data_IF_410854370494
#
_entry.id   IF_410854370494
#
_cell.length_a   1.000
_cell.length_b   1.000
_cell.length_c   1.000
_cell.angle_alpha   90.00
_cell.angle_beta   90.00
_cell.angle_gamma   90.00
#
_symmetry.space_group_name_H-M   'P 1'
#
loop_
_entity.id
_entity.type
_entity.pdbx_description
1 polymer ?
#
# COMPACT_ATOMS: atom_id res chain seq x y z
N UNK A 1 0.19 60.02 -31.83
CA UNK A 1 -0.12 60.03 -32.57
C UNK A 1 -1.31 59.60 -33.36
N UNK A 2 -3.36 59.67 -32.85
CA UNK A 2 -3.78 59.89 -34.23
C UNK A 2 -4.03 58.49 -34.79
N UNK A 3 -5.17 58.01 -33.98
CA UNK A 3 -6.66 57.75 -34.67
C UNK A 3 -6.88 56.43 -35.62
N UNK A 4 -7.62 55.79 -35.69
CA UNK A 4 -9.15 56.20 -36.16
C UNK A 4 -10.12 54.88 -36.13
N UNK A 5 -10.90 55.45 -35.24
CA UNK A 5 -12.68 54.49 -35.52
C UNK A 5 -12.79 54.11 -36.80
N UNK A 6 -14.11 53.36 -37.20
CA UNK A 6 -14.79 53.38 -38.19
C UNK A 6 -15.88 52.39 -37.92
N UNK A 7 -16.81 52.92 -37.70
CA UNK A 7 -17.93 51.80 -37.07
C UNK A 7 -18.74 52.05 -38.98
N UNK A 8 -19.78 50.99 -38.88
CA UNK A 8 -21.14 50.95 -39.88
C UNK A 8 -21.67 49.88 -39.53
N UNK A 9 -23.48 49.82 -38.92
CA UNK A 9 -24.19 50.41 -39.58
C UNK A 9 -25.13 49.54 -40.53
N UNK A 10 -26.32 48.98 -39.36
CA UNK A 10 -27.59 48.95 -39.54
C UNK A 10 -28.02 48.01 -41.35
N UNK A 11 -28.87 47.02 -40.80
CA UNK A 11 -30.05 47.00 -42.00
C UNK A 11 -30.79 45.67 -41.19
N UNK A 12 -31.95 46.40 -40.74
CA UNK A 12 -32.81 45.25 -40.88
C UNK A 12 -34.17 45.14 -41.85
N UNK A 13 -34.24 43.82 -42.07
CA UNK A 13 -35.53 43.30 -43.28
C UNK A 13 -35.96 42.37 -42.17
N UNK A 14 -37.41 42.94 -42.39
CA UNK A 14 -38.49 42.70 -41.71
C UNK A 14 -39.12 41.51 -43.15
N UNK A 15 -39.26 40.15 -43.17
CA UNK A 15 -40.15 39.59 -43.92
C UNK A 15 -41.05 38.92 -43.07
N UNK A 16 -42.51 39.04 -42.88
CA UNK A 16 -43.44 38.80 -42.80
C UNK A 16 -43.81 37.48 -43.86
N UNK A 17 -43.79 36.26 -43.50
CA UNK A 17 -45.07 34.90 -44.58
C UNK A 17 -45.80 34.73 -43.46
N UNK A 18 -46.76 34.79 -43.57
CA UNK A 18 -48.31 33.57 -43.30
C UNK A 18 -48.00 32.26 -44.09
N UNK A 19 -48.11 31.21 -43.17
CA UNK A 19 -48.20 29.73 -43.73
C UNK A 19 -48.74 28.58 -42.70
N UNK A 20 -49.55 27.96 -42.81
CA UNK A 20 -50.38 26.70 -42.23
C UNK A 20 -49.98 26.47 -41.19
N UNK A 21 -51.06 26.59 -40.27
CA UNK A 21 -50.85 25.30 -39.05
C UNK A 21 -51.53 23.78 -39.75
N UNK A 22 -50.38 23.00 -39.55
CA UNK A 22 -50.72 21.76 -39.41
C UNK A 22 -50.86 20.97 -38.47
N UNK A 23 -52.05 20.44 -38.15
CA UNK A 23 -52.05 19.71 -36.75
C UNK A 23 -51.18 18.72 -36.35
N UNK A 24 -50.20 18.49 -35.74
CA UNK A 24 -49.65 17.47 -35.41
C UNK A 24 -50.46 16.58 -34.63
N UNK A 25 -50.53 15.53 -34.49
CA UNK A 25 -50.88 14.40 -33.34
C UNK A 25 -49.65 14.21 -32.16
N UNK A 26 -50.39 14.08 -30.98
CA UNK A 26 -49.71 14.08 -29.74
C UNK A 26 -48.73 13.09 -29.87
N UNK A 27 -47.61 12.95 -29.93
CA UNK A 27 -46.45 12.06 -29.79
C UNK A 27 -46.46 11.46 -28.01
N UNK A 28 -46.86 10.50 -28.54
CA UNK A 28 -46.08 9.38 -26.92
C UNK A 28 -45.45 9.72 -25.83
N UNK A 29 -45.63 9.80 -24.38
CA UNK A 29 -45.31 10.54 -23.59
C UNK A 29 -44.09 9.64 -23.03
N UNK A 30 -42.87 9.96 -22.63
CA UNK A 30 -41.40 9.41 -22.60
C UNK A 30 -41.83 8.42 -20.88
N UNK A 31 -41.74 6.92 -21.41
CA UNK A 31 -41.90 6.17 -20.37
C UNK A 31 -40.62 6.51 -19.36
N UNK A 32 -41.24 6.43 -18.00
CA UNK A 32 -40.68 6.86 -17.12
C UNK A 32 -39.16 6.01 -16.75
N UNK A 33 -37.91 6.49 -16.42
CA UNK A 33 -36.48 6.11 -16.25
C UNK A 33 -37.38 4.28 -15.35
N UNK A 34 -36.24 3.58 -15.51
CA UNK A 34 -36.91 2.28 -14.65
C UNK A 34 -35.56 2.41 -13.54
N UNK A 35 -36.19 2.69 -12.10
CA UNK A 35 -35.78 2.46 -11.41
C UNK A 35 -35.12 1.50 -11.02
N UNK A 36 -33.02 2.35 -11.05
CA UNK A 36 -31.87 1.00 -11.10
C UNK A 36 -32.34 0.91 -9.64
N UNK A 37 -32.77 -0.69 -9.93
CA UNK A 37 -32.83 -1.57 -8.50
C UNK A 37 -31.43 -0.93 -7.54
N UNK A 38 -31.53 -0.77 -6.31
CA UNK A 38 -30.80 -0.73 -5.32
C UNK A 38 -30.15 -1.46 -4.93
N UNK A 39 -29.14 -1.84 -5.18
CA UNK A 39 -28.11 -2.70 -5.28
C UNK A 39 -27.43 -2.44 -4.10
N UNK A 40 -28.06 -4.08 -3.02
CA UNK A 40 -28.10 -4.26 -1.52
C UNK A 40 -26.56 -4.56 -1.61
N UNK A 41 -26.06 -3.65 -1.21
CA UNK A 41 -24.43 -3.68 -0.56
C UNK A 41 -24.34 -4.43 0.61
N UNK A 42 -24.83 -5.91 0.82
CA UNK A 42 -24.57 -6.90 1.43
C UNK A 42 -22.70 -6.72 1.40
N UNK A 43 -22.22 -6.37 2.86
CA UNK A 43 -20.77 -6.61 2.36
C UNK A 43 -20.42 -8.10 2.12
N UNK A 44 -20.01 -8.37 1.08
CA UNK A 44 -19.28 -9.84 1.01
C UNK A 44 -18.01 -10.13 1.96
N UNK A 45 -18.11 -10.98 3.05
CA UNK A 45 -17.06 -11.25 3.85
C UNK A 45 -15.69 -10.83 3.04
N UNK A 46 -15.23 -10.46 4.06
CA UNK A 46 -13.72 -10.35 3.66
C UNK A 46 -13.14 -11.50 3.41
N UNK A 47 -12.31 -11.30 2.02
CA UNK A 47 -11.44 -12.27 1.42
C UNK A 47 -10.21 -12.67 2.63
N UNK A 48 -10.33 -14.15 2.55
CA UNK A 48 -9.05 -14.88 3.40
C UNK A 48 -7.81 -14.60 2.70
N UNK A 49 -6.63 -14.28 3.59
CA UNK A 49 -5.59 -14.32 2.55
C UNK A 49 -5.15 -15.43 1.70
N UNK A 50 -5.80 -16.63 1.80
CA UNK A 50 -5.82 -17.65 0.88
C UNK A 50 -6.44 -17.73 -0.66
N UNK A 51 -7.55 -16.70 -0.15
CA UNK A 51 -8.38 -16.12 -1.27
C UNK A 51 -7.49 -15.63 -2.15
N UNK A 52 -6.93 -14.72 -1.51
CA UNK A 52 -6.20 -13.52 -2.50
C UNK A 52 -4.84 -14.00 -2.53
N UNK A 53 -4.43 -14.75 -1.99
CA UNK A 53 -3.35 -15.62 -3.03
C UNK A 53 -3.71 -16.12 -4.13
N UNK A 54 -4.69 -16.72 -3.59
CA UNK A 54 -5.47 -17.29 -5.28
C UNK A 54 -5.45 -16.88 -6.34
N UNK A 55 -6.30 -15.40 -6.43
CA UNK A 55 -6.73 -14.85 -6.79
C UNK A 55 -5.88 -14.03 -8.04
N UNK A 56 -4.22 -13.42 -6.63
CA UNK A 56 -3.44 -13.15 -7.43
C UNK A 56 -2.47 -13.46 -8.55
N UNK A 57 -2.32 -15.03 -7.84
CA UNK A 57 -1.90 -16.26 -8.58
C UNK A 57 -2.13 -16.88 -9.73
N UNK A 58 -3.37 -16.47 -10.39
CA UNK A 58 -4.27 -16.96 -11.77
C UNK A 58 -5.55 -16.35 -11.93
N UNK A 59 -5.84 -15.28 -11.67
CA UNK A 59 -6.09 -14.16 -11.77
C UNK A 59 -5.53 -13.68 -13.44
N UNK A 60 -6.39 -13.15 -14.39
CA UNK A 60 -5.79 -12.83 -15.74
C UNK A 60 -5.30 -10.89 -15.35
N UNK A 61 -4.61 -10.77 -15.67
CA UNK A 61 -4.31 -9.98 -16.12
C UNK A 61 -4.74 -8.76 -17.26
N UNK A 62 -5.79 -7.71 -16.99
CA UNK A 62 -6.91 -7.43 -18.30
C UNK A 62 -6.29 -5.86 -18.68
N UNK A 63 -5.52 -5.19 -17.26
CA UNK A 63 -4.83 -3.46 -18.13
C UNK A 63 -4.03 -3.25 -16.92
N UNK A 64 -3.05 -2.87 -17.47
CA UNK A 64 -1.93 -2.54 -16.67
C UNK A 64 -2.03 -0.84 -16.80
N UNK A 65 -1.73 -0.07 -15.49
CA UNK A 65 -1.19 1.10 -15.71
C UNK A 65 0.17 1.75 -15.08
N UNK A 66 1.37 2.43 -16.03
CA UNK A 66 2.47 2.64 -15.03
C UNK A 66 2.38 3.52 -13.45
N UNK A 67 2.52 3.38 -12.91
CA UNK A 67 2.71 4.30 -11.22
C UNK A 67 3.53 5.17 -11.73
N UNK A 68 3.16 6.57 -11.81
CA UNK A 68 3.85 7.78 -11.75
C UNK A 68 4.96 8.23 -10.41
N UNK A 69 4.32 7.59 -8.91
CA UNK A 69 5.16 7.74 -7.81
C UNK A 69 5.99 6.40 -7.90
N UNK A 70 7.48 7.72 -7.78
CA UNK A 70 8.24 6.03 -7.50
C UNK A 70 9.67 5.88 -8.71
N UNK A 71 10.52 5.66 -8.49
CA UNK A 71 11.88 5.32 -9.43
C UNK A 71 11.95 3.86 -10.14
N UNK A 72 10.81 3.02 -9.92
CA UNK A 72 11.35 1.26 -10.30
C UNK A 72 10.55 0.50 -11.11
N UNK A 73 10.02 1.45 -11.90
CA UNK A 73 9.15 0.45 -12.71
C UNK A 73 8.03 -0.23 -12.02
N UNK A 74 6.87 0.02 -11.36
CA UNK A 74 6.29 -0.86 -10.42
C UNK A 74 5.15 -0.52 -11.43
N UNK A 75 3.90 -0.99 -11.62
CA UNK A 75 2.85 -1.17 -12.51
C UNK A 75 1.73 -1.25 -11.09
N UNK A 76 0.49 -0.83 -11.62
CA UNK A 76 -0.62 -1.17 -11.05
C UNK A 76 -1.19 -2.25 -12.01
N UNK A 77 -1.72 -3.10 -12.21
CA UNK A 77 -2.55 -4.02 -12.90
C UNK A 77 -4.11 -4.36 -12.05
N UNK A 78 -4.52 -4.26 -13.38
CA UNK A 78 -6.49 -4.62 -12.88
C UNK A 78 -6.19 -6.23 -13.28
N UNK A 79 -6.70 -7.19 -12.16
CA UNK A 79 -6.57 -8.42 -12.42
C UNK A 79 -8.34 -8.69 -12.54
N UNK A 80 -8.39 -9.86 -13.17
CA UNK A 80 -10.10 -10.39 -13.16
C UNK A 80 -9.85 -12.35 -13.38
N UNK A 81 -10.68 -12.74 -12.35
CA UNK A 81 -10.61 -14.65 -12.76
C UNK A 81 -12.52 -14.69 -13.58
N UNK A 82 -13.01 -13.65 -13.42
CA UNK A 82 -14.27 -13.58 -14.16
C UNK A 82 -15.79 -13.55 -13.16
N UNK A 83 -15.19 -13.56 -11.77
CA UNK A 83 -15.96 -13.45 -10.16
C UNK A 83 -15.79 -12.45 -10.01
N UNK A 84 -14.12 -12.35 -9.21
CA UNK A 84 -13.76 -11.02 -8.98
C UNK A 84 -12.56 -10.32 -9.88
N UNK A 85 -12.81 -8.66 -9.82
CA UNK A 85 -11.80 -7.90 -10.28
C UNK A 85 -11.79 -7.46 -9.02
N UNK A 86 -9.83 -7.54 -9.64
CA UNK A 86 -9.51 -6.08 -8.45
C UNK A 86 -8.25 -6.13 -9.23
N UNK A 87 -7.24 -4.88 -8.18
CA UNK A 87 -6.25 -3.86 -9.00
C UNK A 87 -4.70 -4.84 -7.76
N UNK A 88 -3.72 -5.30 -8.60
CA UNK A 88 -2.79 -5.28 -8.01
C UNK A 88 -1.21 -4.10 -8.32
N UNK A 89 -0.31 -4.38 -7.03
CA UNK A 89 0.70 -3.97 -7.41
C UNK A 89 1.80 -4.79 -7.86
N UNK A 90 2.28 -4.29 -9.44
CA UNK A 90 3.31 -5.35 -9.66
C UNK A 90 5.06 -4.88 -9.56
N UNK A 91 5.81 -5.41 -9.03
CA UNK A 91 7.25 -4.92 -9.01
C UNK A 91 8.29 -6.45 -9.45
N UNK A 92 9.28 -5.97 -10.38
CA UNK A 92 10.12 -6.07 -10.64
C UNK A 92 11.49 -6.43 -10.95
N UNK A 93 11.67 -5.36 -10.31
CA UNK A 93 13.29 -4.72 -9.44
C UNK A 93 13.67 -5.68 -9.19
N UNK A 94 15.24 -5.93 -9.46
CA UNK A 94 15.97 -7.02 -8.53
C UNK A 94 17.46 -6.27 -9.31
N UNK A 95 18.02 -5.18 -8.33
CA UNK A 95 19.07 -4.81 -8.47
C UNK A 95 20.06 -5.07 -6.79
N UNK A 96 21.39 -5.65 -7.35
CA UNK A 96 22.36 -6.19 -6.73
C UNK A 96 23.57 -5.47 -7.01
N UNK A 97 24.61 -4.30 -5.75
CA UNK A 97 25.38 -3.84 -6.04
C UNK A 97 25.91 -3.91 -5.01
N UNK A 98 27.30 -4.69 -5.25
CA UNK A 98 28.39 -4.69 -4.26
C UNK A 98 28.80 -3.34 -3.49
N UNK A 99 28.32 -1.90 -4.21
CA UNK A 99 28.74 -0.87 -3.33
C UNK A 99 27.61 0.12 -4.07
N UNK A 100 26.70 0.65 -3.14
CA UNK A 100 26.07 1.55 -4.09
C UNK A 100 26.27 3.02 -2.91
N UNK A 101 26.57 3.86 -3.67
CA UNK A 101 26.39 5.59 -3.24
C UNK A 101 25.14 5.98 -3.47
N UNK A 102 24.49 6.25 -2.09
CA UNK A 102 22.82 6.88 -2.08
C UNK A 102 23.60 8.63 -2.29
N UNK A 103 22.17 9.16 -2.94
CA UNK A 103 22.20 10.55 -3.08
C UNK A 103 22.82 11.73 -2.14
N UNK A 104 22.85 10.81 -1.15
CA UNK A 104 23.42 11.70 0.30
C UNK A 104 24.63 11.49 0.84
N UNK A 105 25.22 10.56 -0.41
CA UNK A 105 26.42 10.45 0.49
C UNK A 105 27.06 9.46 0.95
N UNK A 106 26.42 8.93 0.86
CA UNK A 106 25.93 7.42 2.00
C UNK A 106 26.56 6.17 1.57
N UNK A 107 27.77 5.55 1.55
CA UNK A 107 28.27 4.50 1.15
C UNK A 107 27.63 2.96 1.19
N UNK A 108 26.62 2.32 0.68
CA UNK A 108 26.19 1.11 1.17
C UNK A 108 26.88 -0.36 0.46
N UNK A 109 27.47 -1.22 1.13
CA UNK A 109 28.17 -2.57 0.74
C UNK A 109 27.08 -3.34 0.28
N UNK A 110 26.66 -4.41 -0.12
CA UNK A 110 26.16 -5.39 -0.54
C UNK A 110 24.62 -5.31 -1.26
N UNK A 111 24.12 -4.08 -1.57
CA UNK A 111 23.11 -3.20 -1.99
C UNK A 111 22.29 -4.25 -2.69
N UNK A 112 20.55 -4.41 -2.03
CA UNK A 112 19.82 -5.17 -3.00
C UNK A 112 18.75 -4.18 -2.67
N UNK A 113 17.74 -4.30 -4.23
CA UNK A 113 16.47 -3.54 -4.42
C UNK A 113 16.00 -4.73 -5.18
N UNK A 114 15.17 -5.52 -4.30
CA UNK A 114 14.88 -6.63 -4.99
C UNK A 114 12.95 -7.09 -4.54
N UNK A 115 12.45 -7.55 -5.81
CA UNK A 115 11.09 -7.38 -5.60
C UNK A 115 10.58 -8.89 -4.86
N UNK A 116 11.23 -9.66 -4.60
CA UNK A 116 11.53 -11.22 -3.58
C UNK A 116 11.32 -10.68 -2.18
N UNK A 117 11.76 -9.41 -1.70
CA UNK A 117 12.02 -8.59 -0.49
C UNK A 117 10.29 -8.54 -0.56
N UNK A 118 9.28 -8.39 -0.84
CA UNK A 118 7.92 -7.55 -0.99
C UNK A 118 7.26 -9.19 -0.39
N UNK A 119 7.67 -10.09 -1.01
CA UNK A 119 6.86 -11.93 -0.45
C UNK A 119 7.78 -12.29 0.71
N UNK A 120 8.76 -11.54 1.02
CA UNK A 120 9.58 -12.04 2.29
C UNK A 120 8.91 -11.16 3.38
N UNK A 121 8.91 -10.31 3.38
CA UNK A 121 7.85 -8.81 4.35
C UNK A 121 6.44 -9.39 4.41
N UNK A 122 5.40 -10.11 3.75
CA UNK A 122 4.51 -10.72 3.87
C UNK A 122 4.78 -11.52 4.49
N UNK A 123 5.57 -12.83 4.44
CA UNK A 123 5.84 -13.83 4.86
C UNK A 123 6.39 -14.43 6.43
N UNK A 124 7.60 -13.34 6.58
CA UNK A 124 7.66 -12.28 7.90
C UNK A 124 6.31 -12.13 8.95
N UNK A 125 5.88 -11.25 8.21
CA UNK A 125 4.76 -10.52 8.86
C UNK A 125 3.64 -11.37 9.35
N UNK A 126 3.38 -12.88 8.53
CA UNK A 126 1.90 -13.73 8.62
C UNK A 126 2.68 -14.47 9.77
N UNK A 127 3.93 -15.07 9.61
CA UNK A 127 4.48 -15.94 10.53
C UNK A 127 4.57 -15.29 12.27
N UNK A 128 4.69 -14.03 12.56
CA UNK A 128 4.51 -13.00 13.68
C UNK A 128 2.88 -12.71 13.63
N UNK A 129 2.06 -13.05 13.05
CA UNK A 129 0.37 -12.39 13.12
C UNK A 129 0.63 -10.84 13.28
N UNK A 130 1.36 -10.24 12.82
CA UNK A 130 1.08 -8.97 12.31
C UNK A 130 -0.09 -8.12 11.73
N UNK A 131 0.09 -8.92 10.77
CA UNK A 131 -1.45 -9.32 9.71
C UNK A 131 -0.78 -7.45 9.23
N UNK A 132 0.13 -6.64 9.04
CA UNK A 132 0.00 -5.25 8.41
C UNK A 132 0.58 -5.39 6.95
N UNK A 133 1.20 -5.97 6.38
CA UNK A 133 1.52 -6.40 5.16
C UNK A 133 0.52 -6.51 3.92
N UNK A 134 0.04 -6.24 3.13
CA UNK A 134 -0.46 -6.75 2.15
C UNK A 134 -0.34 -8.37 1.68
N UNK A 135 -0.90 -9.00 1.51
CA UNK A 135 -0.19 -9.88 0.48
C UNK A 135 0.45 -9.83 -0.77
N UNK A 136 1.08 -10.90 -0.57
CA UNK A 136 2.26 -10.89 -2.06
C UNK A 136 2.70 -12.11 -1.80
N UNK A 137 2.93 -12.54 -3.66
CA UNK A 137 2.77 -13.78 -4.05
C UNK A 137 3.84 -13.52 -5.23
N UNK A 138 4.47 -14.49 -5.47
CA UNK A 138 5.40 -14.27 -7.06
C UNK A 138 4.73 -14.99 -8.21
N UNK A 139 4.66 -14.01 -8.88
CA UNK A 139 3.99 -14.66 -10.38
C UNK A 139 4.99 -13.85 -11.69
N UNK A 140 5.08 -14.66 -13.03
CA UNK A 140 5.23 -13.81 -13.78
C UNK A 140 4.53 -12.60 -14.74
N UNK A 141 5.13 -11.66 -14.77
CA UNK A 141 5.30 -10.23 -16.03
C UNK A 141 5.55 -10.48 -17.00
N UNK A 142 5.26 -10.84 -17.71
CA UNK A 142 5.84 -11.43 -19.19
C UNK A 142 6.95 -12.04 -18.92
N UNK A 143 8.00 -11.72 -19.33
CA UNK A 143 9.32 -12.81 -19.31
C UNK A 143 9.90 -12.87 -17.85
N UNK A 144 9.16 -11.81 -16.89
CA UNK A 144 10.14 -11.49 -15.71
C UNK A 144 9.03 -12.14 -14.76
N UNK A 145 10.15 -12.33 -13.93
CA UNK A 145 9.38 -12.92 -12.52
C UNK A 145 9.00 -11.32 -11.55
N UNK A 146 8.16 -11.70 -10.46
CA UNK A 146 7.64 -10.50 -10.05
C UNK A 146 6.89 -10.70 -8.82
N UNK A 147 7.08 -9.47 -8.16
CA UNK A 147 5.81 -9.92 -6.56
C UNK A 147 4.35 -9.27 -7.28
N UNK A 148 3.81 -10.14 -7.10
CA UNK A 148 2.16 -9.03 -7.43
C UNK A 148 1.43 -9.17 -5.87
N UNK A 149 1.80 -8.27 -5.42
CA UNK A 149 0.85 -7.60 -4.01
C UNK A 149 -0.47 -6.72 -4.43
N UNK A 150 -1.52 -7.44 -3.16
CA UNK A 150 -2.71 -6.89 -3.49
C UNK A 150 -2.83 -5.38 -3.11
N UNK A 151 -3.74 -4.92 -4.28
CA UNK A 151 -3.97 -3.49 -3.90
C UNK A 151 -4.63 -2.92 -2.61
N UNK A 152 -4.18 -1.68 -2.30
CA UNK A 152 -5.52 -1.83 -0.61
C UNK A 152 -6.22 -1.13 -1.16
N UNK A 153 -7.47 -1.61 -0.95
CA UNK A 153 -8.75 -1.07 -1.10
C UNK A 153 -8.87 0.23 0.14
N UNK A 154 -9.46 1.20 0.26
CA UNK A 154 -10.45 2.38 0.99
C UNK A 154 -9.31 3.04 1.55
N UNK A 155 -8.29 3.33 0.37
CA UNK A 155 -7.15 4.19 0.82
C UNK A 155 -7.30 5.61 0.94
N UNK A 156 -7.12 6.44 2.59
CA UNK A 156 -7.41 7.69 2.30
C UNK A 156 -6.27 8.74 2.21
N UNK A 157 -4.90 8.06 2.26
CA UNK A 157 -3.67 8.60 2.61
C UNK A 157 -2.49 8.29 2.91
N UNK A 158 -1.23 8.48 2.83
CA UNK A 158 0.07 7.73 3.47
C UNK A 158 0.53 9.39 4.58
N UNK A 159 1.25 8.21 5.28
CA UNK A 159 1.76 9.38 6.44
C UNK A 159 2.40 10.34 5.95
N UNK A 160 3.08 10.34 4.75
CA UNK A 160 3.51 11.86 4.35
C UNK A 160 2.76 12.81 4.76
N UNK A 161 1.51 12.47 3.68
CA UNK A 161 0.14 13.52 3.46
C UNK A 161 -0.50 13.73 4.65
N UNK A 162 -0.49 12.57 5.71
CA UNK A 162 -0.75 12.86 6.92
C UNK A 162 -0.36 14.11 7.77
N UNK A 163 0.55 13.82 7.98
CA UNK A 163 1.79 14.96 8.74
C UNK A 163 1.72 16.27 7.60
N UNK A 164 1.82 16.55 6.91
CA UNK A 164 1.63 17.59 5.79
C UNK A 164 0.22 17.94 6.15
N UNK A 165 -1.10 17.41 6.47
CA UNK A 165 -2.26 17.96 6.54
C UNK A 165 -2.33 18.48 8.16
N UNK A 166 -1.68 17.72 9.23
CA UNK A 166 -1.45 18.28 10.52
C UNK A 166 -0.79 19.37 10.30
N UNK A 167 0.01 20.21 9.74
CA UNK A 167 1.08 20.37 9.70
C UNK A 167 0.28 21.79 9.74
N UNK A 168 -0.02 22.05 8.24
CA UNK A 168 -1.21 23.25 7.71
C UNK A 168 -2.01 23.45 8.89
N UNK A 169 -2.90 22.81 9.30
CA UNK A 169 -4.01 23.01 10.58
C UNK A 169 -5.58 23.34 9.74
N UNK A 170 -4.93 22.53 8.57
CA UNK A 170 -6.40 22.36 7.42
C UNK A 170 -7.63 21.46 8.16
N UNK A 171 -8.49 22.01 9.12
CA UNK A 171 -9.50 21.26 10.00
C UNK A 171 -10.72 20.65 8.94
N UNK A 172 -11.06 21.12 7.59
CA UNK A 172 -11.49 20.65 6.80
C UNK A 172 -11.08 18.97 6.32
N UNK A 173 -9.74 18.81 6.58
CA UNK A 173 -9.03 17.39 6.20
C UNK A 173 -8.66 16.95 7.12
N UNK A 174 -9.25 15.30 7.77
CA UNK A 174 -8.67 14.40 8.42
C UNK A 174 -7.52 14.68 8.49
N UNK A 175 -6.61 14.28 9.63
CA UNK A 175 -5.51 14.06 10.15
C UNK A 175 -5.31 13.80 11.32
N UNK A 176 -5.83 13.57 12.52
CA UNK A 176 -6.06 12.86 13.57
C UNK A 176 -6.58 11.55 13.59
N UNK A 177 -6.05 10.50 14.10
CA UNK A 177 -6.78 9.05 14.15
C UNK A 177 -7.72 8.83 15.31
N UNK A 178 -8.91 8.61 15.16
CA UNK A 178 -10.09 9.13 16.15
C UNK A 178 -9.73 8.09 17.37
N UNK A 179 -8.83 7.40 17.38
CA UNK A 179 -8.66 6.35 18.88
C UNK A 179 -6.61 6.69 18.53
N UNK A 180 -5.97 7.40 19.52
CA UNK A 180 -4.56 7.50 19.84
C UNK A 180 -3.95 6.47 20.36
N UNK A 181 -4.43 5.91 21.05
CA UNK A 181 -3.57 4.49 21.70
C UNK A 181 -4.06 3.58 20.32
N UNK A 182 -4.82 3.36 19.38
CA UNK A 182 -5.07 2.04 18.70
C UNK A 182 -3.36 2.48 17.24
N UNK A 183 -3.91 3.83 17.22
CA UNK A 183 -2.73 4.17 16.34
C UNK A 183 -1.41 4.31 16.89
N UNK A 184 -0.87 4.61 18.02
CA UNK A 184 -0.16 4.20 18.82
C UNK A 184 0.79 2.84 18.60
N UNK A 185 -0.17 1.75 19.05
CA UNK A 185 -0.17 0.55 19.01
C UNK A 185 0.30 -0.25 17.62
N UNK A 186 -0.56 0.20 16.33
CA UNK A 186 -0.12 0.18 14.92
C UNK A 186 1.40 0.51 14.46
N UNK A 187 1.76 1.89 14.87
CA UNK A 187 3.04 2.09 14.57
C UNK A 187 4.51 1.92 15.53
N UNK A 188 3.43 1.06 16.43
CA UNK A 188 4.84 0.45 17.10
C UNK A 188 5.22 -0.57 16.71
N UNK A 189 3.83 -1.72 16.16
CA UNK A 189 3.93 -2.44 15.12
C UNK A 189 4.73 -2.64 14.28
N UNK A 190 4.51 -1.38 13.37
CA UNK A 190 5.51 -1.37 12.16
C UNK A 190 7.02 -0.79 12.85
N UNK A 191 7.02 -0.37 13.95
CA UNK A 191 8.56 -0.10 14.16
C UNK A 191 9.01 -2.01 14.48
N UNK A 192 8.91 -2.04 14.87
CA UNK A 192 9.29 -3.49 15.46
C UNK A 192 9.51 -4.53 14.89
N UNK A 193 8.31 -4.54 13.24
CA UNK A 193 8.70 -5.22 12.11
C UNK A 193 9.97 -4.55 10.92
N UNK A 194 10.30 -3.32 10.80
CA UNK A 194 10.92 -2.52 10.48
C UNK A 194 12.39 -2.58 10.38
N UNK A 195 12.76 -2.80 12.06
CA UNK A 195 13.76 -3.04 12.73
C UNK A 195 13.96 -4.84 12.32
N UNK A 196 13.40 -5.38 12.58
CA UNK A 196 13.17 -6.62 12.55
C UNK A 196 13.77 -7.49 11.07
N UNK A 197 13.32 -6.78 9.87
CA UNK A 197 13.56 -7.03 8.66
C UNK A 197 14.73 -6.28 8.08
N UNK A 198 15.27 -5.07 8.89
CA UNK A 198 16.23 -4.32 8.59
C UNK A 198 15.78 -3.26 7.75
N UNK A 199 14.40 -2.86 7.39
CA UNK A 199 14.07 -1.71 6.97
C UNK A 199 14.26 -0.40 7.43
N UNK A 200 15.58 -0.10 6.79
CA UNK A 200 16.22 0.86 7.65
C UNK A 200 16.03 2.29 6.91
N UNK A 201 14.85 2.74 6.33
CA UNK A 201 14.85 3.92 5.32
C UNK A 201 13.35 3.92 4.94
N UNK A 202 12.60 4.01 5.98
CA UNK A 202 11.30 3.80 5.42
C UNK A 202 10.53 4.69 5.61
N UNK A 203 10.49 5.18 3.87
CA UNK A 203 9.70 6.50 3.62
C UNK A 203 8.51 6.21 4.27
N UNK A 204 7.61 8.06 4.97
CA UNK A 204 6.61 8.29 5.10
C UNK A 204 5.30 7.54 4.23
N UNK A 205 5.88 7.89 2.50
CA UNK A 205 5.21 7.60 1.57
C UNK A 205 4.65 6.14 1.53
N UNK A 206 5.26 5.08 1.87
CA UNK A 206 5.08 3.67 1.97
C UNK A 206 4.42 3.23 3.11
N UNK A 207 3.69 4.14 4.37
CA UNK A 207 3.02 4.00 5.16
C UNK A 207 1.67 4.49 4.97
N UNK A 208 0.97 3.39 4.31
CA UNK A 208 -0.64 3.68 3.52
C UNK A 208 -1.57 4.02 4.60
N UNK A 209 -2.44 4.55 5.14
CA UNK A 209 -3.47 4.64 5.80
C UNK A 209 -4.97 4.67 5.12
N UNK A 210 -5.50 3.56 5.46
CA UNK A 210 -7.11 3.15 4.79
C UNK A 210 -8.38 4.07 5.71
N UNK A 211 -9.57 4.26 5.37
CA UNK A 211 -10.44 5.16 6.28
C UNK A 211 -10.67 4.28 7.38
N UNK A 212 -10.31 2.84 7.77
CA UNK A 212 -10.40 2.58 9.28
C UNK A 212 -9.36 2.80 9.78
N UNK A 213 -8.45 3.64 9.35
CA UNK A 213 -7.11 3.89 9.88
C UNK A 213 -6.13 2.97 10.41
N UNK A 214 -6.16 1.51 9.73
CA UNK A 214 -5.16 0.65 9.36
C UNK A 214 -3.88 1.63 8.76
N UNK A 215 -2.83 1.17 8.96
CA UNK A 215 -1.64 1.15 8.80
C UNK A 215 -0.89 0.02 7.95
N UNK A 216 -1.01 0.31 6.63
CA UNK A 216 -0.59 -0.87 5.90
C UNK A 216 1.22 -0.60 5.50
N UNK A 217 1.75 -0.76 5.63
CA UNK A 217 3.62 -0.62 5.33
C UNK A 217 3.05 -1.65 4.07
N UNK A 218 4.15 -0.84 3.08
CA UNK A 218 4.21 -1.21 2.06
C UNK A 218 5.70 -1.01 1.25
N UNK A 219 6.31 -1.57 0.04
CA UNK A 219 7.22 -1.63 -0.20
C UNK A 219 8.76 -1.48 0.39
N UNK A 220 9.15 -3.18 0.36
CA UNK A 220 10.08 -3.97 1.32
C UNK A 220 11.27 -3.97 0.27
N UNK A 221 11.25 -3.58 -0.97
CA UNK A 221 12.08 -4.23 -1.77
C UNK A 221 13.46 -3.49 -1.47
N UNK A 222 14.06 -2.51 -0.36
CA UNK A 222 15.36 -2.37 0.27
C UNK A 222 15.37 -2.96 1.49
N UNK A 223 14.64 -3.77 1.94
CA UNK A 223 14.59 -4.44 3.87
C UNK A 223 15.87 -5.77 3.55
N UNK A 224 15.62 -6.60 4.84
CA UNK A 224 16.49 -7.38 4.54
C UNK A 224 18.07 -7.61 4.47
N UNK A 225 18.75 -6.28 4.91
CA UNK A 225 20.09 -6.12 5.09
C UNK A 225 20.42 -7.49 5.70
N UNK A 226 21.76 -7.43 5.86
CA UNK A 226 22.55 -8.72 6.26
C UNK A 226 23.74 -7.98 7.69
N UNK A 227 23.08 -7.16 8.28
CA UNK A 227 23.26 -5.96 9.51
C UNK A 227 22.48 -7.29 10.32
N UNK A 228 23.33 -7.77 11.70
CA UNK A 228 23.26 -8.52 12.98
C UNK A 228 22.36 -7.52 13.97
N UNK A 229 22.76 -6.54 14.01
CA UNK A 229 22.05 -5.24 14.73
C UNK A 229 20.81 -4.42 14.41
N UNK A 230 19.88 -4.27 15.08
CA UNK A 230 19.34 -3.69 14.74
C UNK A 230 19.44 -1.91 14.46
N UNK A 231 19.06 -1.57 13.37
CA UNK A 231 19.40 0.11 13.32
C UNK A 231 19.49 1.27 14.58
N UNK A 232 18.20 0.95 14.88
CA UNK A 232 17.56 2.52 15.49
C UNK A 232 16.46 0.80 16.86
N UNK A 233 17.35 0.36 17.78
CA UNK A 233 16.85 -0.74 18.38
C UNK A 233 16.02 0.52 19.67
N UNK A 234 16.35 1.27 19.86
CA UNK A 234 16.13 2.38 21.04
C UNK A 234 14.78 2.92 20.52
N UNK A 235 13.99 2.67 19.57
CA UNK A 235 12.91 3.53 19.05
C UNK A 235 11.57 2.29 18.66
N UNK A 236 12.69 1.08 19.59
CA UNK A 236 11.59 0.04 20.16
C UNK A 236 10.96 -0.24 21.55
N UNK A 237 9.91 0.81 22.06
CA UNK A 237 9.42 0.82 23.52
C UNK A 237 8.32 0.04 23.66
N UNK A 238 7.69 -0.51 22.64
CA UNK A 238 6.80 -1.13 22.80
C UNK A 238 6.50 -2.48 22.11
N UNK A 239 5.54 -3.54 22.28
CA UNK A 239 5.09 -4.59 21.42
C UNK A 239 4.22 -5.22 21.49
N UNK A 240 3.21 -5.46 20.83
CA UNK A 240 2.12 -6.36 20.98
C UNK A 240 2.81 -7.76 21.52
N UNK A 241 1.59 -8.17 22.68
CA UNK A 241 2.54 -9.26 23.82
C UNK A 241 2.15 -10.61 22.41
N UNK A 242 1.30 -10.42 22.03
CA UNK A 242 1.36 -12.01 20.95
C UNK A 242 2.54 -12.43 20.02
N UNK A 243 2.88 -10.90 19.26
CA UNK A 243 3.77 -10.96 18.67
C UNK A 243 4.94 -11.21 18.99
N UNK A 244 5.63 -10.32 20.41
CA UNK A 244 6.23 -10.70 21.28
C UNK A 244 6.62 -11.94 21.42
N UNK A 245 5.57 -12.96 21.58
CA UNK A 245 5.49 -14.41 22.00
C UNK A 245 6.03 -15.19 20.88
N UNK A 246 5.29 -14.95 19.78
CA UNK A 246 6.16 -15.44 18.42
C UNK A 246 7.18 -15.08 17.66
N UNK A 247 7.55 -14.13 18.42
CA UNK A 247 9.06 -13.36 17.86
C UNK A 247 9.96 -14.22 18.94
N UNK A 248 9.74 -14.96 20.26
CA UNK A 248 10.34 -15.74 20.87
C UNK A 248 10.74 -17.06 20.56
N UNK A 249 9.52 -17.61 19.86
CA UNK A 249 9.51 -18.83 19.41
C UNK A 249 9.62 -18.92 17.87
N UNK A 250 10.14 -17.77 17.34
CA UNK A 250 10.62 -18.37 15.83
C UNK A 250 11.78 -18.63 15.89
N UNK A 251 12.05 -19.86 14.86
CA UNK A 251 13.05 -20.61 14.90
C UNK A 251 13.46 -20.32 13.27
N UNK A 252 14.84 -21.01 13.42
CA UNK A 252 15.32 -20.92 12.27
C UNK A 252 14.78 -21.77 10.87
N UNK A 253 14.19 -23.21 11.51
CA UNK A 253 13.37 -23.65 10.55
C UNK A 253 11.98 -22.92 9.97
N UNK A 254 11.35 -22.40 10.81
CA UNK A 254 10.16 -22.17 10.33
C UNK A 254 10.29 -20.80 9.16
N UNK A 255 11.49 -20.03 9.62
CA UNK A 255 11.60 -18.90 8.98
C UNK A 255 12.21 -18.99 7.86
N UNK A 256 13.24 -20.30 7.41
CA UNK A 256 13.43 -20.68 6.41
C UNK A 256 12.36 -21.32 5.41
N UNK A 257 11.96 -22.24 6.22
CA UNK A 257 10.02 -22.86 5.29
C UNK A 257 9.68 -21.85 4.80
N UNK A 258 9.03 -20.52 5.38
CA UNK A 258 8.59 -19.80 4.66
C UNK A 258 8.94 -18.13 3.96
N UNK A 259 10.79 -18.49 3.93
CA UNK A 259 11.34 -17.55 3.18
C UNK A 259 12.50 -18.06 2.83
N UNK A 260 12.69 -19.13 2.92
CA UNK A 260 14.33 -19.84 2.13
C UNK A 260 14.01 -19.84 0.30
N UNK A 261 12.76 -19.56 -0.42
CA UNK A 261 13.50 -19.29 -1.66
C UNK A 261 13.18 -17.68 -1.65
N UNK A 262 13.33 -16.77 -1.22
CA UNK A 262 13.22 -15.39 -1.16
C UNK A 262 14.55 -14.93 -0.85
N UNK A 263 15.00 -15.13 0.40
CA UNK A 263 16.11 -14.81 1.55
C UNK A 263 17.42 -15.91 1.23
N UNK A 264 18.54 -15.61 1.17
CA UNK A 264 19.47 -16.00 1.30
C UNK A 264 19.75 -16.73 3.41
N UNK A 265 20.27 -17.62 3.70
CA UNK A 265 20.88 -18.05 4.82
C UNK A 265 21.63 -17.18 5.50
N UNK A 266 22.48 -16.10 4.95
CA UNK A 266 22.70 -14.87 6.02
C UNK A 266 22.32 -13.87 6.46
N UNK A 267 20.93 -13.63 5.45
CA UNK A 267 19.89 -12.92 5.69
C UNK A 267 19.18 -13.71 6.90
N UNK A 268 18.68 -14.65 6.56
CA UNK A 268 17.65 -15.30 7.54
C UNK A 268 18.74 -15.36 8.90
N UNK A 269 20.18 -15.61 8.93
CA UNK A 269 20.98 -15.35 10.51
C UNK A 269 20.47 -14.12 10.95
N UNK A 270 20.78 -12.92 9.96
CA UNK A 270 20.52 -11.59 10.35
C UNK A 270 19.11 -11.18 11.01
N UNK A 271 18.37 -11.93 10.05
CA UNK A 271 16.93 -11.97 11.04
C UNK A 271 17.13 -12.10 12.52
N UNK A 272 17.07 -13.57 12.65
CA UNK A 272 17.16 -14.27 13.84
C UNK A 272 18.40 -13.38 14.37
N UNK A 273 19.27 -12.81 14.71
CA UNK A 273 19.93 -12.11 15.59
C UNK A 273 19.56 -10.75 16.15
N UNK A 274 18.74 -10.05 14.92
CA UNK A 274 17.82 -8.96 15.15
C UNK A 274 16.63 -9.41 16.28
N UNK A 275 15.91 -9.94 16.04
CA UNK A 275 14.74 -10.96 16.78
C UNK A 275 15.13 -10.90 18.08
N UNK A 276 16.81 -11.95 18.46
CA UNK A 276 16.89 -11.72 19.68
C UNK A 276 17.54 -10.46 20.09
N UNK A 277 17.68 -9.06 19.27
CA UNK A 277 18.01 -7.94 20.10
C UNK A 277 16.92 -7.65 20.40
N UNK A 278 15.60 -7.60 19.84
CA UNK A 278 14.32 -6.66 20.07
C UNK A 278 13.59 -7.61 20.86
N UNK A 279 14.04 -8.83 21.43
CA UNK A 279 13.41 -9.65 22.24
C UNK A 279 13.62 -8.99 23.54
N UNK A 280 15.59 -9.38 24.01
CA UNK A 280 16.31 -8.60 24.97
C UNK A 280 15.60 -7.49 25.48
N UNK A 281 15.86 -6.04 24.36
CA UNK A 281 15.44 -4.85 24.97
C UNK A 281 14.02 -4.93 25.20
N UNK A 282 12.76 -5.18 24.94
CA UNK A 282 11.51 -5.49 25.45
C UNK A 282 11.43 -6.30 26.82
N UNK A 283 12.11 -7.53 27.01
CA UNK A 283 12.16 -7.96 28.28
C UNK A 283 12.83 -7.24 29.47
N UNK A 284 13.90 -6.15 28.53
CA UNK A 284 14.66 -5.32 29.60
C UNK A 284 13.89 -4.28 29.83
N UNK A 285 12.63 -3.44 29.15
CA UNK A 285 11.66 -2.80 29.49
C UNK A 285 10.55 -3.26 30.35
N UNK A 286 11.02 -4.44 30.36
CA UNK A 286 9.51 -5.16 31.62
C UNK A 286 8.44 -5.48 30.89
N UNK A 287 7.21 -5.91 31.75
CA UNK A 287 5.92 -5.90 31.40
C UNK A 287 4.80 -5.14 30.46
N UNK A 288 5.26 -3.62 30.89
CA UNK A 288 4.79 -2.60 30.47
C UNK A 288 5.21 -1.86 29.26
N UNK A 289 6.02 -2.76 28.46
CA UNK A 289 6.46 -2.38 27.55
C UNK A 289 5.40 -3.33 26.49
N UNK A 290 4.67 -4.33 27.00
CA UNK A 290 3.73 -5.05 26.34
C UNK A 290 2.59 -4.57 26.25
N UNK A 291 1.51 -4.72 24.56
CA UNK A 291 0.03 -4.38 25.17
C UNK A 291 -0.45 -5.53 24.40
N UNK A 292 -1.19 -5.30 24.58
CA UNK A 292 -2.55 -6.33 24.10
C UNK A 292 -3.66 -5.49 22.73
N UNK A 293 -3.35 -6.05 22.18
CA UNK A 293 -4.14 -5.16 20.71
C UNK A 293 -5.32 -4.84 20.96
N UNK A 294 -5.88 -3.54 20.21
CA UNK A 294 -7.55 -3.48 20.39
C UNK A 294 -8.33 -3.60 18.90
N UNK A 295 -8.85 -4.20 18.33
CA UNK A 295 -9.96 -4.02 17.14
C UNK A 295 -9.20 -3.64 15.97
N UNK A 296 -7.84 -3.33 15.32
CA UNK A 296 -7.35 -4.35 14.18
C UNK A 296 -6.53 -5.19 14.23
#
# INVERSE_FOLDING_TARGET
MMRSSLSIGVGVVVILSAGLIAQQAPAPSPSAPAQAAAVDTKTSPALSDAEIEQFLLHAKVIKTHGIKKGVTNSVQATLSDGKLTHDAHIQTIDEHQQQFTGNKGGVEFDFRDSWTFNIAGYKVDRLLGMNIVPVSVERHHGSNAAAFTWWLDDVMMDEEERLARKKAKDQTKESEPPDSEVWNQQMQVVRVFDQLIANIDRNLGNLIITKDWRVWPIDHTRAFRTNKEPKAIDNVTRCDRAVFERMKALDKDALTKATGKYLTTYQIGAILSRRDAIVKRLEGLGPSALFDRKGW
#
